data_IF_476578421684
#
_entry.id   IF_476578421684
#
_cell.length_a   1.000
_cell.length_b   1.000
_cell.length_c   1.000
_cell.angle_alpha   90.00
_cell.angle_beta   90.00
_cell.angle_gamma   90.00
#
_symmetry.space_group_name_H-M   'P 1'
#
loop_
_entity.id
_entity.type
_entity.pdbx_description
1 polymer ?
#
# COMPACT_ATOMS: atom_id res chain seq x y z
N UNK A 1 31.51 -9.70 -15.08
CA UNK A 1 30.86 -10.38 -13.69
C UNK A 1 29.43 -9.43 -14.30
N UNK A 2 28.35 -10.18 -14.49
CA UNK A 2 27.36 -9.14 -14.25
C UNK A 2 26.31 -10.07 -13.60
N UNK A 3 25.55 -8.89 -12.74
CA UNK A 3 25.08 -9.27 -11.67
C UNK A 3 23.57 -9.08 -12.41
N UNK A 4 23.13 -10.05 -12.48
CA UNK A 4 21.60 -10.37 -12.76
C UNK A 4 20.87 -9.32 -12.48
N UNK A 5 19.51 -8.87 -12.76
CA UNK A 5 18.47 -7.92 -13.14
C UNK A 5 17.91 -8.70 -12.13
N UNK A 6 17.83 -8.09 -11.05
CA UNK A 6 16.40 -8.33 -9.75
C UNK A 6 14.81 -8.21 -10.48
N UNK A 7 14.57 -7.77 -11.41
CA UNK A 7 13.46 -7.62 -12.41
C UNK A 7 13.38 -9.17 -12.95
N UNK A 8 14.47 -9.88 -12.89
CA UNK A 8 13.99 -11.01 -14.06
C UNK A 8 13.83 -12.53 -13.42
N UNK A 9 12.68 -12.26 -12.39
CA UNK A 9 11.54 -13.28 -12.03
C UNK A 9 10.93 -13.88 -12.72
N UNK A 10 10.78 -14.39 -13.82
CA UNK A 10 10.10 -14.20 -14.74
C UNK A 10 10.41 -16.46 -14.26
N UNK A 11 8.75 -16.19 -14.22
CA UNK A 11 7.84 -17.65 -13.68
C UNK A 11 7.54 -18.16 -15.38
N UNK A 12 8.17 -19.65 -15.63
CA UNK A 12 7.73 -19.94 -16.69
C UNK A 12 6.70 -20.32 -16.50
N UNK A 13 5.53 -20.64 -17.59
CA UNK A 13 4.27 -21.12 -18.03
C UNK A 13 4.30 -22.44 -17.42
N UNK A 14 2.89 -21.92 -16.20
CA UNK A 14 2.38 -23.44 -15.60
C UNK A 14 0.83 -23.34 -15.27
N UNK A 15 -0.34 -23.14 -15.81
CA UNK A 15 -1.35 -23.34 -16.19
C UNK A 15 -2.09 -22.82 -14.38
N UNK A 16 -2.71 -21.94 -14.14
CA UNK A 16 -3.04 -21.72 -13.34
C UNK A 16 -2.04 -20.98 -12.05
N UNK A 17 -1.45 -19.88 -12.10
CA UNK A 17 -1.18 -19.21 -10.92
C UNK A 17 -1.38 -19.21 -9.32
N UNK A 18 -1.43 -19.86 -8.28
CA UNK A 18 -2.57 -19.62 -6.95
C UNK A 18 -2.65 -18.05 -7.29
N UNK A 19 -3.95 -17.88 -6.47
CA UNK A 19 -4.90 -16.61 -6.58
C UNK A 19 -3.52 -16.19 -5.68
N UNK A 20 -3.18 -14.63 -5.88
CA UNK A 20 -2.32 -14.06 -4.93
C UNK A 20 -2.92 -13.92 -3.63
N UNK A 21 -1.68 -13.99 -2.62
CA UNK A 21 -2.33 -14.40 -1.38
C UNK A 21 -2.87 -12.82 -0.75
N UNK A 22 -4.41 -12.80 -0.46
CA UNK A 22 -4.79 -11.76 0.01
C UNK A 22 -4.21 -11.20 0.81
N UNK A 23 -4.27 -9.66 1.01
CA UNK A 23 -3.06 -8.86 2.08
C UNK A 23 -4.03 -7.45 2.73
N UNK A 24 -3.35 -6.91 3.86
CA UNK A 24 -3.88 -5.82 4.21
C UNK A 24 -2.64 -5.14 4.32
N UNK A 25 -2.53 -3.84 4.15
CA UNK A 25 -1.17 -2.98 4.42
C UNK A 25 -2.11 -1.63 5.60
N UNK A 26 -1.16 -1.96 6.82
CA UNK A 26 -0.94 -0.99 7.87
C UNK A 26 -0.29 0.19 7.98
N UNK A 27 -0.28 1.08 7.91
CA UNK A 27 0.36 1.92 7.90
C UNK A 27 0.52 3.04 8.86
N UNK A 28 0.90 2.60 9.86
CA UNK A 28 1.01 3.63 11.20
C UNK A 28 1.67 5.23 10.56
N UNK A 29 0.80 6.27 11.52
CA UNK A 29 1.19 7.64 10.95
C UNK A 29 0.79 8.62 12.48
N UNK A 30 1.92 9.81 12.63
CA UNK A 30 1.72 10.65 13.69
C UNK A 30 1.75 11.86 12.83
N UNK A 31 0.53 12.01 11.64
CA UNK A 31 -0.54 12.35 10.79
C UNK A 31 0.58 13.79 9.92
N UNK A 32 2.50 13.41 9.51
CA UNK A 32 3.10 13.74 8.81
C UNK A 32 2.52 13.80 7.09
N UNK A 33 2.86 15.03 6.81
CA UNK A 33 2.64 15.45 5.26
C UNK A 33 3.27 13.96 4.10
N UNK A 34 3.97 13.36 4.14
CA UNK A 34 4.97 11.89 3.86
C UNK A 34 3.72 11.02 3.85
N UNK A 35 2.60 11.05 4.27
CA UNK A 35 1.41 9.62 4.04
C UNK A 35 1.09 10.22 3.18
N UNK A 36 0.60 11.03 2.47
CA UNK A 36 0.28 11.58 1.39
C UNK A 36 1.42 10.82 0.05
N UNK A 37 2.50 11.53 0.22
CA UNK A 37 3.15 9.75 -0.82
C UNK A 37 3.27 8.71 -0.45
N UNK A 38 3.81 8.39 0.72
CA UNK A 38 3.53 6.85 0.63
C UNK A 38 2.08 6.28 0.39
N UNK A 39 0.96 6.76 0.97
CA UNK A 39 -0.81 6.67 -0.16
C UNK A 39 -0.42 6.63 -1.60
N UNK A 40 -0.11 7.59 -1.93
CA UNK A 40 -0.05 7.58 -3.84
C UNK A 40 1.12 6.48 -4.17
N UNK A 41 2.27 6.04 -3.78
CA UNK A 41 3.00 5.24 -4.06
C UNK A 41 2.48 3.72 -4.02
N UNK A 42 1.63 3.45 -2.93
CA UNK A 42 0.87 2.18 -2.56
C UNK A 42 -0.21 2.31 -3.55
N UNK A 43 -1.07 3.40 -3.66
CA UNK A 43 -1.82 3.12 -5.35
C UNK A 43 -0.99 3.12 -6.79
N UNK A 44 -0.21 3.08 -6.36
CA UNK A 44 0.48 3.07 -8.01
C UNK A 44 1.48 1.55 -7.91
N UNK A 45 1.57 0.63 -6.80
CA UNK A 45 2.79 -0.12 -7.00
C UNK A 45 1.83 -1.40 -7.83
N UNK A 46 3.47 -1.98 -8.63
CA UNK A 46 2.86 -3.08 -9.26
C UNK A 46 2.63 -4.25 -8.09
N UNK A 47 1.52 -5.33 -9.09
CA UNK A 47 1.24 -6.45 -8.19
C UNK A 47 0.10 -6.36 -7.64
N UNK A 48 -0.50 -7.37 -7.14
CA UNK A 48 -2.14 -7.48 -6.93
C UNK A 48 -2.55 -6.49 -5.87
N UNK A 49 -3.17 -5.91 -5.76
CA UNK A 49 -3.43 -4.84 -4.78
C UNK A 49 -3.91 -5.11 -3.65
N UNK A 50 -4.20 -4.42 -2.54
CA UNK A 50 -4.34 -5.15 -1.01
C UNK A 50 -5.76 -5.26 -0.73
N UNK A 51 -6.33 -5.71 -0.21
CA UNK A 51 -7.76 -5.89 -0.05
C UNK A 51 -8.19 -5.03 1.29
N UNK A 52 -7.54 -4.75 1.77
CA UNK A 52 -7.79 -3.24 2.86
C UNK A 52 -6.53 -2.67 2.84
N UNK A 53 -7.13 -1.32 3.15
CA UNK A 53 -5.72 -0.58 3.78
C UNK A 53 -6.55 0.24 5.26
N UNK A 54 -5.45 -0.25 6.49
CA UNK A 54 -5.90 0.41 7.60
C UNK A 54 -4.39 1.95 7.43
N UNK A 55 -5.10 3.08 7.94
CA UNK A 55 -4.36 4.04 8.84
C UNK A 55 -4.74 4.30 9.69
N UNK A 56 -3.51 3.93 10.55
CA UNK A 56 -3.57 3.83 12.09
C UNK A 56 -3.48 5.79 12.39
N UNK A 57 -4.26 6.19 13.10
CA UNK A 57 -3.57 7.82 13.77
C UNK A 57 -2.95 7.46 15.08
N UNK A 58 -1.50 7.70 15.08
CA UNK A 58 -0.91 7.41 16.28
C UNK A 58 -0.57 8.78 17.27
N UNK A 59 -1.66 9.78 17.07
CA UNK A 59 -1.56 11.28 17.31
C UNK A 59 -2.02 10.76 18.49
N UNK A 60 -1.44 11.68 19.61
CA UNK A 60 -2.00 12.10 21.22
C UNK A 60 -3.05 12.70 21.14
N UNK A 61 -3.15 13.82 20.40
CA UNK A 61 -4.23 14.73 20.39
C UNK A 61 -4.75 14.89 18.43
N UNK A 62 -6.02 15.22 18.64
CA UNK A 62 -6.72 15.29 17.05
C UNK A 62 -5.66 16.64 16.37
N UNK A 63 -5.20 16.02 15.12
CA UNK A 63 -4.18 17.48 14.60
C UNK A 63 -5.71 17.29 13.17
N UNK A 64 -4.69 18.43 12.22
CA UNK A 64 -5.00 18.39 10.85
C UNK A 64 -5.47 17.19 10.02
N UNK A 65 -6.62 17.31 9.01
CA UNK A 65 -6.79 16.42 8.69
C UNK A 65 -5.74 15.64 7.93
N UNK A 66 -5.73 14.50 7.66
CA UNK A 66 -5.24 13.36 7.03
C UNK A 66 -5.54 13.44 5.84
N UNK A 67 -4.33 13.36 4.76
CA UNK A 67 -3.92 13.43 3.10
C UNK A 67 -4.96 12.00 2.35
N UNK A 68 -5.72 11.72 3.18
CA UNK A 68 -6.27 10.26 2.89
C UNK A 68 -6.53 10.53 1.17
N UNK A 69 -6.82 11.62 0.29
CA UNK A 69 -7.22 11.79 -0.83
C UNK A 69 -6.06 10.91 -1.74
N UNK A 70 -5.19 11.06 -1.51
CA UNK A 70 -3.83 10.11 -2.07
C UNK A 70 -3.62 8.83 -1.88
N UNK A 71 -4.53 8.15 -1.71
CA UNK A 71 -4.64 6.72 -1.85
C UNK A 71 -5.25 6.49 -3.15
N UNK A 72 -6.45 7.47 -3.92
CA UNK A 72 -6.56 7.46 -5.46
C UNK A 72 -7.20 5.77 -5.12
N UNK A 73 -7.28 5.35 -6.01
CA UNK A 73 -8.01 3.81 -6.77
C UNK A 73 -8.17 3.24 -5.09
N UNK A 74 -7.38 2.91 -4.04
CA UNK A 74 -7.72 2.32 -2.97
C UNK A 74 -8.52 2.91 -1.67
N UNK A 75 -8.84 4.57 -2.13
CA UNK A 75 -9.63 5.22 -1.33
C UNK A 75 -11.04 3.88 -1.14
N UNK A 76 -11.85 3.38 -1.77
CA UNK A 76 -12.65 2.84 -1.13
C UNK A 76 -12.09 1.16 -0.28
N UNK A 77 -11.33 0.91 -0.23
CA UNK A 77 -10.74 0.05 0.74
C UNK A 77 -9.80 0.28 2.11
N UNK A 78 -10.10 1.61 1.90
CA UNK A 78 -9.38 2.39 3.06
C UNK A 78 -9.81 2.65 4.50
N UNK A 79 -9.57 2.29 5.36
CA UNK A 79 -9.94 2.72 6.68
C UNK A 79 -9.10 3.40 7.64
N UNK A 80 -9.79 3.98 8.51
CA UNK A 80 -9.21 5.02 9.56
C UNK A 80 -9.43 4.02 11.47
N UNK A 81 -8.16 3.99 11.81
CA UNK A 81 -8.12 3.67 13.59
C UNK A 81 -7.59 4.65 13.58
N UNK A 82 -7.86 4.80 15.05
CA UNK A 82 -7.40 5.82 16.24
C UNK A 82 -7.31 4.69 17.53
#
# INVERSE_FOLDING_TARGET
MSVADPRQVRGDGGTGAPDAPAYAVVVPTIGRECLADCLAALATADGPPPVEVVVVDDRPEPGDELPLAAAGVLRDRLRVRA
#
